data_IF_477260309704
#
_entry.id   IF_477260309704
#
_cell.length_a   1.000
_cell.length_b   1.000
_cell.length_c   1.000
_cell.angle_alpha   90.00
_cell.angle_beta   90.00
_cell.angle_gamma   90.00
#
_symmetry.space_group_name_H-M   'P 1'
#
loop_
_entity.id
_entity.type
_entity.pdbx_description
1 polymer ?
#
# COMPACT_ATOMS: atom_id res chain seq x y z
N UNK A 1 -13.76 26.39 -41.41
CA UNK A 1 -14.18 25.95 -40.31
C UNK A 1 -13.96 24.72 -39.63
N UNK A 2 -13.01 24.41 -38.95
CA UNK A 2 -12.42 23.56 -37.91
C UNK A 2 -13.76 22.69 -37.97
N UNK A 3 -13.42 21.22 -38.74
CA UNK A 3 -14.21 19.86 -38.27
C UNK A 3 -14.61 19.99 -37.03
N UNK A 4 -15.95 19.65 -36.23
CA UNK A 4 -16.28 19.58 -35.43
C UNK A 4 -15.67 17.91 -34.71
N UNK A 5 -15.62 17.25 -35.65
CA UNK A 5 -14.94 15.84 -35.26
C UNK A 5 -13.44 16.12 -34.94
N UNK A 6 -12.83 17.20 -35.38
CA UNK A 6 -11.04 17.04 -35.13
C UNK A 6 -11.04 18.02 -33.83
N UNK A 7 -12.08 18.52 -33.65
CA UNK A 7 -12.34 18.98 -31.56
C UNK A 7 -12.60 18.00 -30.89
N UNK A 8 -13.39 17.40 -31.68
CA UNK A 8 -13.36 16.03 -30.58
C UNK A 8 -12.46 14.57 -30.17
N UNK A 9 -12.04 14.70 -31.23
CA UNK A 9 -10.71 13.74 -31.56
C UNK A 9 -9.47 14.56 -30.48
N UNK A 10 -9.37 16.03 -30.54
CA UNK A 10 -8.51 16.65 -29.59
C UNK A 10 -8.87 15.98 -28.26
N UNK A 11 -10.20 16.10 -27.45
CA UNK A 11 -10.72 16.47 -26.70
C UNK A 11 -10.42 14.74 -26.05
N UNK A 12 -10.38 13.96 -27.07
CA UNK A 12 -10.48 12.50 -26.38
C UNK A 12 -9.18 12.09 -26.43
N UNK A 13 -8.15 12.67 -26.75
CA UNK A 13 -6.60 12.77 -26.99
C UNK A 13 -6.38 13.41 -25.35
N UNK A 14 -6.83 14.32 -25.07
CA UNK A 14 -6.16 14.68 -23.68
C UNK A 14 -7.16 14.31 -22.60
N UNK A 15 -8.04 13.00 -22.85
CA UNK A 15 -8.79 12.31 -22.07
C UNK A 15 -7.38 11.46 -21.59
N UNK A 16 -6.99 10.95 -22.83
CA UNK A 16 -6.13 9.88 -22.58
C UNK A 16 -4.73 10.29 -21.76
N UNK A 17 -4.42 11.50 -21.96
CA UNK A 17 -2.96 11.74 -21.01
C UNK A 17 -3.09 12.27 -20.10
N UNK A 18 -4.32 12.79 -19.25
CA UNK A 18 -4.84 13.36 -18.03
C UNK A 18 -4.80 12.18 -16.87
N UNK A 19 -4.77 10.87 -16.97
CA UNK A 19 -5.25 9.86 -16.36
C UNK A 19 -4.33 10.02 -14.73
N UNK A 20 -3.01 10.38 -14.76
CA UNK A 20 -1.70 10.08 -14.03
C UNK A 20 -1.05 11.65 -14.09
N UNK A 21 -1.66 12.27 -12.92
CA UNK A 21 -1.40 13.59 -12.61
C UNK A 21 -0.26 13.46 -11.15
N UNK A 22 0.88 13.62 -11.01
CA UNK A 22 1.55 13.36 -10.01
C UNK A 22 0.68 14.17 -8.60
N UNK A 23 0.53 14.16 -7.44
CA UNK A 23 0.05 14.38 -6.41
C UNK A 23 1.31 15.57 -5.77
N UNK A 24 0.93 16.44 -6.10
CA UNK A 24 1.65 17.85 -5.29
C UNK A 24 2.21 17.51 -3.76
N UNK A 25 1.29 17.37 -3.16
CA UNK A 25 1.14 17.11 -2.24
C UNK A 25 2.36 15.83 -1.31
N UNK A 26 2.17 14.86 -2.42
CA UNK A 26 3.36 13.49 -2.50
C UNK A 26 2.22 12.34 -2.06
N UNK A 27 3.45 11.19 -1.95
CA UNK A 27 2.76 10.01 -1.23
C UNK A 27 3.19 9.19 -0.53
N UNK A 28 2.85 8.36 0.23
CA UNK A 28 3.44 7.44 0.83
C UNK A 28 2.95 5.74 0.82
N UNK A 29 4.05 5.42 0.90
CA UNK A 29 3.93 3.94 0.43
C UNK A 29 5.18 3.10 1.74
N UNK A 30 4.45 1.75 1.37
CA UNK A 30 5.31 0.67 2.44
C UNK A 30 5.10 -0.56 2.44
N UNK A 31 6.50 -1.68 2.91
CA UNK A 31 5.58 -3.08 2.95
C UNK A 31 5.35 -3.37 3.77
N UNK A 32 3.96 -4.13 3.35
CA UNK A 32 3.06 -4.52 4.61
C UNK A 32 3.76 -6.14 5.23
N UNK A 33 4.79 -6.11 5.91
CA UNK A 33 5.97 -6.81 5.59
C UNK A 33 5.45 -7.72 6.74
N UNK A 34 4.99 -7.31 7.99
CA UNK A 34 4.33 -7.88 9.48
C UNK A 34 3.39 -8.59 9.46
N UNK A 35 3.69 -10.30 9.49
CA UNK A 35 2.75 -11.33 10.05
C UNK A 35 1.94 -11.81 8.56
N UNK A 36 0.75 -12.26 8.74
CA UNK A 36 -0.17 -12.60 7.59
C UNK A 36 -1.26 -11.65 7.67
N UNK A 37 -2.33 -12.01 6.62
CA UNK A 37 -3.25 -11.11 6.02
C UNK A 37 -3.98 -10.55 7.54
N UNK A 38 -4.59 -10.58 8.27
CA UNK A 38 -4.85 -10.35 9.56
C UNK A 38 -4.43 -9.02 9.98
N UNK A 39 -2.99 -9.38 10.35
CA UNK A 39 -2.16 -8.23 10.61
C UNK A 39 -1.51 -7.12 9.45
N UNK A 40 -1.95 -7.61 8.37
CA UNK A 40 -1.44 -6.52 7.42
C UNK A 40 -2.88 -5.42 7.10
N UNK A 41 -3.83 -6.30 7.15
CA UNK A 41 -5.12 -5.37 7.59
C UNK A 41 -5.36 -4.37 8.31
N UNK A 42 -4.69 -5.07 9.79
CA UNK A 42 -4.59 -4.12 10.51
C UNK A 42 -3.80 -2.75 10.16
N UNK A 43 -2.77 -3.43 9.85
CA UNK A 43 -1.67 -2.15 9.73
C UNK A 43 -1.92 -1.33 8.31
N UNK A 44 -2.31 -2.07 7.72
CA UNK A 44 -3.20 -1.07 6.82
C UNK A 44 -4.06 0.35 7.25
N UNK A 45 -4.83 -0.40 7.93
CA UNK A 45 -5.84 0.67 8.39
C UNK A 45 -5.05 2.16 9.13
N UNK A 46 -3.80 1.89 9.76
CA UNK A 46 -2.92 2.52 10.10
C UNK A 46 -2.43 3.72 9.12
N UNK A 47 -1.85 3.17 7.95
CA UNK A 47 -1.20 3.66 7.09
C UNK A 47 -2.43 4.52 6.34
N UNK A 48 -3.49 4.18 6.04
CA UNK A 48 -4.75 4.88 5.78
C UNK A 48 -4.79 6.14 6.20
N UNK A 49 -4.95 5.96 8.16
CA UNK A 49 -5.14 6.85 8.80
C UNK A 49 -3.42 8.03 8.82
N UNK A 50 -2.34 7.55 8.75
CA UNK A 50 -1.42 7.98 8.97
C UNK A 50 -1.20 9.23 7.46
N UNK A 51 -1.35 8.26 6.42
CA UNK A 51 -1.32 8.97 5.25
C UNK A 51 -2.19 10.30 4.86
N UNK A 52 -3.80 10.34 5.42
CA UNK A 52 -4.76 10.90 5.01
C UNK A 52 -4.33 12.25 6.35
N UNK A 53 -3.83 11.56 7.23
CA UNK A 53 -3.08 12.77 8.10
C UNK A 53 -2.16 13.84 7.58
N UNK A 54 -1.37 13.32 6.63
CA UNK A 54 -0.21 14.14 5.91
C UNK A 54 -1.09 14.75 4.98
N UNK A 55 -1.95 14.29 4.53
CA UNK A 55 -2.56 14.78 3.11
C UNK A 55 -1.89 14.24 2.21
N UNK A 56 -1.24 13.01 2.05
CA UNK A 56 -0.41 12.73 0.73
C UNK A 56 -1.39 10.90 0.36
N UNK A 57 -1.10 11.30 -1.34
CA UNK A 57 -1.49 9.95 -1.98
C UNK A 57 -1.19 8.61 -1.19
N UNK A 58 -2.08 7.81 -0.58
CA UNK A 58 -1.26 6.12 -0.39
C UNK A 58 -1.04 5.62 -1.56
N UNK A 59 -0.06 4.92 -1.62
CA UNK A 59 0.21 4.15 -2.20
C UNK A 59 -0.51 2.48 -2.35
N UNK A 60 -1.01 1.77 -2.50
CA UNK A 60 -1.98 0.55 -2.34
C UNK A 60 -0.81 -0.64 -2.42
N UNK A 61 -0.33 -1.23 -1.37
CA UNK A 61 0.81 -2.20 -1.57
C UNK A 61 -0.03 -3.50 -2.19
N UNK A 62 0.85 -4.51 -2.58
CA UNK A 62 0.26 -5.74 -2.82
C UNK A 62 0.51 -6.30 -1.50
N UNK A 63 -1.13 -7.24 -1.26
CA UNK A 63 -0.84 -8.16 -0.11
C UNK A 63 -0.07 -9.13 -0.16
N UNK A 64 0.73 -9.73 1.08
CA UNK A 64 1.72 -10.51 1.75
C UNK A 64 1.09 -11.94 1.65
N UNK A 65 1.30 -12.93 0.86
CA UNK A 65 1.00 -14.32 0.98
C UNK A 65 2.31 -15.28 1.21
N UNK A 66 1.77 -16.19 1.83
CA UNK A 66 3.08 -17.32 2.25
C UNK A 66 2.46 -18.70 1.49
N UNK A 67 2.62 -18.86 0.35
CA UNK A 67 1.56 -20.49 0.04
C UNK A 67 2.89 -21.74 0.49
N UNK A 68 2.16 -22.46 0.98
CA UNK A 68 2.96 -23.91 1.80
C UNK A 68 3.78 -24.45 1.04
N UNK A 69 5.19 -24.43 1.50
CA UNK A 69 6.43 -25.03 0.19
C UNK A 69 6.63 -24.20 -0.60
N UNK A 70 6.14 -22.68 -0.57
CA UNK A 70 7.02 -21.70 -1.15
C UNK A 70 8.45 -21.22 0.19
N UNK A 71 9.70 -21.05 -0.97
CA UNK A 71 10.65 -20.26 -0.39
C UNK A 71 10.55 -18.89 -0.34
N UNK A 72 9.62 -18.48 -1.35
CA UNK A 72 9.61 -16.85 -1.60
C UNK A 72 8.44 -16.17 -1.13
N UNK A 73 8.01 -14.94 -0.65
CA UNK A 73 6.36 -14.83 -0.15
C UNK A 73 5.98 -14.41 -2.11
N UNK A 74 4.62 -14.61 -2.12
CA UNK A 74 3.85 -14.10 -3.10
C UNK A 74 3.10 -12.64 -3.14
N UNK A 75 3.30 -11.12 -3.68
CA UNK A 75 2.52 -10.25 -3.67
C UNK A 75 1.76 -10.24 -4.62
N UNK A 76 0.23 -10.18 -3.91
CA UNK A 76 -1.24 -10.08 -4.56
C UNK A 76 -1.42 -8.90 -4.39
N UNK A 77 -1.62 -8.12 -5.73
CA UNK A 77 -2.26 -6.95 -5.81
C UNK A 77 -3.82 -6.79 -5.25
N UNK A 78 -3.66 -5.10 -4.33
CA UNK A 78 -4.83 -5.22 -3.34
C UNK A 78 -6.13 -5.15 -4.17
N UNK A 79 -6.13 -4.64 -5.54
CA UNK A 79 -7.60 -5.22 -6.25
C UNK A 79 -7.94 -6.05 -6.64
N UNK A 80 -7.18 -7.42 -6.12
CA UNK A 80 -7.47 -8.97 -6.38
C UNK A 80 -8.64 -9.45 -5.46
N UNK A 81 -8.42 -8.56 -4.18
CA UNK A 81 -9.41 -9.21 -2.95
C UNK A 81 -10.62 -7.70 -2.80
N UNK A 82 -10.41 -6.64 -2.94
CA UNK A 82 -10.99 -5.29 -2.28
C UNK A 82 -11.34 -4.17 -3.31
N UNK A 83 -12.18 -3.28 -3.31
CA UNK A 83 -11.87 -2.58 -4.50
C UNK A 83 -11.59 -1.59 -4.30
N UNK A 84 -10.96 -0.41 -5.29
CA UNK A 84 -10.10 0.83 -4.98
C UNK A 84 -10.95 1.84 -4.97
N UNK A 85 -12.15 1.95 -5.53
CA UNK A 85 -13.07 3.53 -5.53
C UNK A 85 -13.49 3.42 -4.07
N UNK A 86 -14.25 2.58 -3.25
CA UNK A 86 -14.75 3.09 -2.03
C UNK A 86 -13.68 3.58 -1.03
N UNK A 87 -11.91 2.97 -1.37
CA UNK A 87 -10.59 4.08 -0.66
C UNK A 87 -11.15 5.37 -0.89
N UNK A 88 -11.08 5.87 -1.79
CA UNK A 88 -11.02 7.29 -2.40
C UNK A 88 -12.57 7.88 -1.94
N UNK A 89 -12.95 7.65 -1.20
CA UNK A 89 -14.10 8.58 -0.11
C UNK A 89 -13.28 8.50 1.00
N UNK A 90 -11.87 8.01 1.62
CA UNK A 90 -11.51 8.63 2.65
C UNK A 90 -10.14 9.23 2.58
N UNK A 91 -9.46 8.76 1.70
CA UNK A 91 -8.22 9.34 0.90
C UNK A 91 -7.72 9.26 -0.53
N UNK A 92 -7.33 10.02 -1.30
CA UNK A 92 -6.38 10.07 -2.30
C UNK A 92 -5.41 8.42 -2.59
N UNK A 93 -5.85 7.93 -2.88
CA UNK A 93 -5.29 6.71 -3.15
C UNK A 93 -4.54 5.98 -5.01
N UNK A 94 -3.82 4.58 -4.82
CA UNK A 94 -3.35 4.49 -6.59
C UNK A 94 -2.68 3.57 -5.80
N UNK A 95 -2.97 2.28 -7.00
CA UNK A 95 -2.67 1.24 -6.94
C UNK A 95 -0.63 1.12 -7.05
N UNK A 96 -0.18 0.27 -6.33
CA UNK A 96 1.54 0.26 -6.46
C UNK A 96 2.18 -0.20 -7.63
N UNK A 97 0.96 -0.63 -8.73
CA UNK A 97 1.61 -0.57 -9.82
C UNK A 97 1.56 0.47 -11.15
N UNK A 98 0.02 0.81 -10.76
CA UNK A 98 -0.36 2.12 -11.83
C UNK A 98 0.85 3.31 -11.17
N UNK A 99 1.10 3.19 -10.11
CA UNK A 99 2.36 4.16 -9.57
C UNK A 99 3.65 4.14 -10.08
N UNK A 100 4.05 2.71 -10.12
CA UNK A 100 5.47 2.24 -10.68
C UNK A 100 5.60 2.82 -12.26
N UNK A 101 4.49 2.39 -12.54
CA UNK A 101 3.87 2.60 -13.92
C UNK A 101 4.11 3.78 -14.82
N UNK A 102 2.92 4.92 -14.03
CA UNK A 102 3.25 6.15 -14.23
C UNK A 102 3.32 7.32 -13.85
N UNK A 103 3.95 7.26 -12.30
CA UNK A 103 4.32 8.21 -11.88
C UNK A 103 5.85 8.17 -11.34
N UNK A 104 6.57 6.88 -10.81
CA UNK A 104 7.62 7.05 -10.03
C UNK A 104 8.81 7.46 -10.79
N UNK A 105 8.90 7.26 -12.17
CA UNK A 105 9.87 8.01 -12.95
C UNK A 105 10.08 9.17 -13.02
N UNK A 106 9.01 10.15 -12.62
CA UNK A 106 9.01 11.44 -13.41
C UNK A 106 9.08 12.21 -11.80
N UNK A 107 8.68 11.62 -10.42
CA UNK A 107 9.11 12.10 -9.37
C UNK A 107 9.89 11.25 -8.00
N UNK A 108 9.89 10.10 -8.41
CA UNK A 108 11.09 9.10 -7.64
C UNK A 108 11.64 7.95 -8.18
N UNK A 109 12.72 8.82 -9.60
CA UNK A 109 13.47 8.27 -10.09
C UNK A 109 14.74 7.51 -9.46
N UNK A 110 14.87 5.94 -10.60
CA UNK A 110 16.16 5.80 -9.44
C UNK A 110 17.48 6.39 -9.64
N UNK A 111 17.89 6.18 -8.38
CA UNK A 111 18.78 7.35 -7.89
C UNK A 111 18.54 8.28 -6.89
N UNK A 112 17.15 8.05 -6.69
CA UNK A 112 16.54 8.87 -5.82
C UNK A 112 15.45 8.07 -4.85
N UNK A 113 15.80 7.34 -4.41
CA UNK A 113 14.81 6.19 -3.84
C UNK A 113 15.24 5.97 -2.71
N UNK A 114 14.67 6.64 -1.77
CA UNK A 114 14.62 6.89 -0.27
C UNK A 114 14.09 5.52 0.63
N UNK A 115 14.51 5.17 1.33
CA UNK A 115 13.77 4.48 2.10
C UNK A 115 13.63 4.83 3.53
N UNK A 116 12.18 4.83 4.37
CA UNK A 116 11.92 5.39 6.00
C UNK A 116 12.44 4.21 6.69
N UNK A 117 12.78 4.58 7.71
CA UNK A 117 12.87 3.90 8.85
C UNK A 117 12.75 4.39 9.83
N UNK A 118 12.49 3.70 11.44
CA UNK A 118 12.73 4.74 13.17
C UNK A 118 13.98 5.33 13.34
N UNK A 119 15.21 4.30 13.30
CA UNK A 119 16.41 4.55 13.52
C UNK A 119 17.36 3.61 12.38
N UNK A 120 18.66 3.74 12.15
CA UNK A 120 19.26 2.36 11.80
C UNK A 120 19.64 1.19 12.40
N UNK A 121 19.20 -0.06 11.82
CA UNK A 121 19.67 -1.23 12.29
C UNK A 121 20.88 -1.80 11.90
N UNK A 122 22.11 -2.17 12.74
CA UNK A 122 22.60 -3.04 12.19
C UNK A 122 22.52 -4.64 12.28
N UNK A 123 23.02 -4.79 11.05
CA UNK A 123 23.23 -6.88 10.52
C UNK A 123 23.66 -7.14 11.54
N UNK A 124 23.56 -8.60 11.97
CA UNK A 124 24.81 -9.80 11.92
C UNK A 124 25.51 -10.15 10.83
N UNK A 125 27.08 -9.45 11.29
CA UNK A 125 28.01 -9.73 10.67
C UNK A 125 28.42 -8.45 9.68
N UNK A 126 27.60 -7.35 9.84
CA UNK A 126 28.29 -6.20 8.98
C UNK A 126 27.95 -4.60 9.77
N UNK A 127 29.22 -3.98 10.01
CA UNK A 127 29.12 -2.60 10.60
C UNK A 127 28.44 -1.71 10.03
N UNK A 128 27.49 -2.07 8.86
CA UNK A 128 27.00 -0.78 8.25
C UNK A 128 25.48 -1.04 8.85
N UNK A 129 24.87 0.07 8.94
CA UNK A 129 23.97 0.86 9.80
C UNK A 129 23.06 1.26 8.82
N UNK A 130 21.67 0.26 8.41
CA UNK A 130 20.45 0.34 7.23
C UNK A 130 19.52 0.29 7.87
N UNK A 131 18.37 0.73 6.76
CA UNK A 131 16.81 0.08 7.59
C UNK A 131 17.01 -0.96 6.79
N UNK A 132 17.79 -1.73 6.33
CA UNK A 132 18.03 -2.85 5.94
C UNK A 132 16.31 -3.15 4.86
N UNK A 133 15.95 -2.36 4.47
CA UNK A 133 14.50 -2.77 3.60
C UNK A 133 14.04 -3.87 2.70
N UNK A 134 15.63 -4.38 2.04
CA UNK A 134 14.81 -5.80 1.32
C UNK A 134 15.58 -6.73 2.12
N UNK A 135 16.07 -6.73 3.23
CA UNK A 135 16.49 -7.98 4.11
C UNK A 135 15.78 -8.94 4.47
N UNK A 136 16.12 -10.77 3.92
CA UNK A 136 14.92 -11.63 4.11
C UNK A 136 13.77 -11.57 3.26
N UNK A 137 12.74 -12.17 3.92
CA UNK A 137 11.28 -13.02 3.23
C UNK A 137 10.33 -12.15 4.40
N UNK A 138 9.40 -11.14 3.88
CA UNK A 138 8.82 -10.52 2.46
C UNK A 138 9.78 -9.55 2.17
N UNK A 139 10.77 -8.86 2.63
CA UNK A 139 11.13 -7.31 2.54
C UNK A 139 11.77 -7.54 1.26
N UNK A 140 12.58 -8.11 0.95
CA UNK A 140 13.06 -8.15 -0.80
C UNK A 140 12.52 -8.75 -1.55
N UNK A 141 11.93 -10.03 -1.74
CA UNK A 141 10.52 -10.06 -2.85
C UNK A 141 9.60 -9.38 -2.87
N UNK A 142 8.86 -8.24 -2.02
CA UNK A 142 8.38 -7.31 -2.27
C UNK A 142 8.81 -6.38 -2.74
N UNK A 143 9.96 -5.88 -2.17
CA UNK A 143 10.25 -4.25 -3.32
C UNK A 143 10.99 -4.98 -5.10
N UNK A 144 11.74 -6.03 -4.70
CA UNK A 144 12.10 -6.54 -5.68
C UNK A 144 11.12 -7.12 -7.21
N UNK A 145 9.79 -6.97 -6.72
CA UNK A 145 8.41 -7.47 -7.65
C UNK A 145 8.44 -5.91 -8.72
N UNK A 146 8.45 -4.94 -8.00
CA UNK A 146 8.33 -3.30 -8.18
C UNK A 146 9.88 -3.27 -9.18
N UNK A 147 11.21 -4.30 -9.01
CA UNK A 147 11.83 -3.06 -9.58
C UNK A 147 12.52 -1.96 -8.92
N UNK A 148 11.89 -2.33 -7.43
CA UNK A 148 12.70 -0.91 -6.04
C UNK A 148 13.73 -1.62 -6.02
N UNK A 149 14.84 -0.44 -5.75
CA UNK A 149 16.16 -0.32 -5.27
C UNK A 149 16.45 0.97 -4.34
N UNK A 150 16.53 0.74 -3.28
CA UNK A 150 16.31 1.98 -2.40
C UNK A 150 18.00 2.35 -2.32
N UNK A 151 18.34 3.64 -2.72
CA UNK A 151 19.56 4.60 -2.71
C UNK A 151 20.19 5.58 -1.47
N UNK A 152 19.03 5.11 -0.73
CA UNK A 152 19.73 5.52 0.56
C UNK A 152 18.84 5.00 1.53
N UNK A 153 18.91 5.63 3.02
CA UNK A 153 18.34 5.44 4.22
C UNK A 153 17.41 6.86 4.84
N UNK A 154 16.62 6.66 5.24
CA UNK A 154 16.18 8.22 5.97
C UNK A 154 15.43 7.51 7.26
N UNK A 155 16.47 8.45 8.48
CA UNK A 155 15.59 8.07 9.69
C UNK A 155 15.00 8.98 10.63
N UNK A 156 13.33 8.82 10.77
CA UNK A 156 12.18 10.04 11.09
C UNK A 156 12.77 9.75 12.65
N UNK A 157 13.40 9.01 13.38
CA UNK A 157 13.43 9.18 14.76
C UNK A 157 13.47 11.12 15.01
N UNK A 158 13.07 11.80 16.20
CA UNK A 158 12.06 11.03 17.48
C UNK A 158 10.78 11.12 16.71
N UNK A 159 10.04 11.08 15.22
CA UNK A 159 8.76 11.22 14.56
C UNK A 159 8.43 10.07 15.47
N UNK A 160 6.66 9.77 15.62
CA UNK A 160 6.02 8.46 15.67
C UNK A 160 4.51 8.78 14.56
N UNK A 161 4.27 7.23 14.78
CA UNK A 161 2.67 7.96 13.39
C UNK A 161 1.90 8.35 13.94
N UNK A 162 1.96 9.26 15.25
CA UNK A 162 0.52 9.73 15.79
C UNK A 162 -0.21 10.88 15.08
N UNK A 163 -0.98 11.08 14.92
CA UNK A 163 -2.15 11.69 14.26
C UNK A 163 -1.82 13.27 14.79
N UNK A 164 -1.05 13.55 16.05
CA UNK A 164 -0.74 15.04 16.24
C UNK A 164 0.32 15.73 16.17
N UNK A 165 0.93 14.84 15.63
CA UNK A 165 2.44 15.49 15.41
C UNK A 165 2.33 15.20 13.36
N UNK A 166 1.39 15.72 12.33
CA UNK A 166 1.36 15.73 11.45
C UNK A 166 2.14 16.93 10.47
N UNK A 167 1.75 18.14 11.40
CA UNK A 167 3.17 19.25 10.90
C UNK A 167 4.36 18.92 11.13
N UNK A 168 5.23 18.46 12.13
CA UNK A 168 6.11 17.73 12.78
C UNK A 168 7.07 16.88 11.51
N UNK A 169 5.90 16.01 11.06
CA UNK A 169 6.68 15.41 9.66
C UNK A 169 6.54 16.01 8.41
N UNK A 170 5.40 16.94 7.93
CA UNK A 170 5.30 17.95 6.87
C UNK A 170 6.53 18.94 7.45
N UNK A 171 6.76 19.31 7.91
CA UNK A 171 8.10 19.82 8.36
C UNK A 171 9.18 19.53 8.13
N UNK A 172 9.23 18.10 8.55
CA UNK A 172 10.66 17.43 8.73
C UNK A 172 10.95 17.19 7.10
N UNK A 173 9.83 16.32 6.08
CA UNK A 173 9.65 15.83 5.02
C UNK A 173 8.55 16.35 4.47
N UNK A 174 9.24 17.65 4.00
CA UNK A 174 8.31 18.31 2.91
C UNK A 174 8.11 17.50 1.62
N UNK A 175 7.16 17.65 1.05
CA UNK A 175 6.95 16.83 -0.91
C UNK A 175 7.54 17.32 -1.76
N UNK A 176 7.69 19.04 -1.64
CA UNK A 176 9.21 19.27 -2.36
C UNK A 176 10.12 18.98 -2.46
N UNK A 177 10.97 17.98 -1.54
CA UNK A 177 12.13 17.15 -1.10
C UNK A 177 12.05 15.93 -0.93
N UNK A 178 11.01 15.14 -0.37
CA UNK A 178 10.52 14.03 -0.19
C UNK A 178 9.30 13.64 -0.95
N UNK A 179 9.02 13.79 -2.17
CA UNK A 179 7.97 13.13 -2.59
C UNK A 179 7.24 11.80 -2.44
N UNK A 180 8.26 10.90 -1.99
CA UNK A 180 7.66 9.70 -1.66
C UNK A 180 8.27 9.38 -0.50
N UNK A 181 7.43 8.94 0.73
CA UNK A 181 7.41 8.64 1.69
C UNK A 181 7.62 7.01 1.85
N UNK A 182 8.93 6.30 1.52
CA UNK A 182 8.62 4.45 1.64
C UNK A 182 8.95 4.17 2.53
N UNK A 183 8.22 3.78 3.29
CA UNK A 183 8.50 2.99 4.60
C UNK A 183 9.11 1.34 4.37
N UNK A 184 10.00 0.91 5.19
CA UNK A 184 10.26 -0.29 5.04
C UNK A 184 9.05 -1.17 5.60
N UNK A 185 8.72 -0.43 6.60
CA UNK A 185 7.39 -1.39 7.39
C UNK A 185 5.86 -0.41 7.21
N UNK A 186 4.94 -1.10 8.07
CA UNK A 186 3.63 -0.04 7.67
C UNK A 186 3.24 0.91 8.90
N UNK A 187 3.37 1.92 8.74
CA UNK A 187 3.16 3.30 9.61
C UNK A 187 1.96 2.99 10.83
N UNK A 188 2.45 2.33 11.30
CA UNK A 188 1.71 2.10 12.85
C UNK A 188 -0.08 1.09 13.19
N UNK A 189 0.07 0.56 14.38
CA UNK A 189 -2.01 0.20 14.27
C UNK A 189 -2.00 0.85 15.71
N UNK A 190 -3.65 0.78 15.09
CA UNK A 190 -4.31 1.81 16.20
C UNK A 190 -5.18 1.50 16.48
N UNK A 191 -6.24 1.20 17.50
CA UNK A 191 -7.89 0.67 17.61
C UNK A 191 -8.84 1.60 17.01
N UNK A 192 -8.58 3.11 17.35
CA UNK A 192 -9.21 3.88 16.61
C UNK A 192 -9.87 4.20 15.34
N UNK A 193 -8.37 3.25 14.62
CA UNK A 193 -8.59 2.67 12.69
C UNK A 193 -9.95 1.71 12.60
N UNK A 194 -9.98 1.44 13.24
CA UNK A 194 -10.91 -0.28 12.94
C UNK A 194 -12.62 0.72 12.44
N UNK A 195 -13.05 1.81 12.37
CA UNK A 195 -14.19 2.39 11.62
C UNK A 195 -14.04 2.47 10.33
N UNK A 196 -12.63 2.47 9.65
CA UNK A 196 -12.29 3.11 8.98
C UNK A 196 -12.36 1.42 7.15
N UNK A 197 -12.22 -0.02 8.57
CA UNK A 197 -12.99 -1.09 7.93
C UNK A 197 -13.54 -1.17 6.85
N UNK A 198 -14.95 0.11 7.16
CA UNK A 198 -15.80 0.05 6.39
C UNK A 198 -15.85 0.38 4.79
N UNK A 199 -14.42 0.85 4.13
CA UNK A 199 -14.01 0.83 3.38
C UNK A 199 -13.48 -0.28 2.30
N UNK A 200 -13.30 -1.24 2.91
CA UNK A 200 -12.79 -2.60 2.75
C UNK A 200 -14.23 -3.07 1.80
N UNK A 201 -14.60 -2.82 0.69
CA UNK A 201 -15.44 -3.68 -0.14
C UNK A 201 -15.05 -5.05 -0.66
N UNK A 202 -15.13 -5.83 -0.85
CA UNK A 202 -14.82 -7.00 -1.64
C UNK A 202 -14.80 -6.74 -2.87
N UNK A 203 -14.08 -7.23 -3.96
CA UNK A 203 -14.29 -7.25 -5.48
C UNK A 203 -15.70 -8.46 -5.50
N UNK A 204 -15.63 -8.26 -6.60
CA UNK A 204 -17.07 -9.13 -7.48
C UNK A 204 -16.43 -10.39 -7.63
N UNK A 205 -15.38 -10.66 -7.59
CA UNK A 205 -14.47 -11.41 -7.86
C UNK A 205 -14.43 -12.51 -6.04
N UNK A 206 -14.61 -11.76 -5.61
CA UNK A 206 -14.30 -12.53 -4.15
C UNK A 206 -15.98 -13.13 -3.85
N UNK A 207 -16.69 -12.33 -4.47
CA UNK A 207 -18.21 -12.07 -3.83
C UNK A 207 -18.57 -13.62 -4.52
N UNK A 208 -18.34 -13.50 -5.86
CA UNK A 208 -18.59 -14.49 -6.91
C UNK A 208 -18.15 -16.01 -5.84
N UNK A 209 -17.44 -15.99 -5.69
CA UNK A 209 -16.49 -17.32 -5.18
C UNK A 209 -17.07 -17.63 -3.96
N UNK A 210 -17.66 -16.79 -3.33
CA UNK A 210 -18.25 -16.92 -1.96
C UNK A 210 -19.79 -17.39 -2.34
N UNK A 211 -20.55 -16.98 -3.16
CA UNK A 211 -22.01 -17.02 -3.51
C UNK A 211 -21.73 -18.72 -4.42
N UNK A 212 -20.64 -18.96 -4.82
CA UNK A 212 -20.30 -20.43 -5.70
C UNK A 212 -20.58 -21.20 -4.81
N UNK A 213 -19.42 -20.86 -3.46
CA UNK A 213 -19.09 -21.89 -2.33
C UNK A 213 -20.68 -22.44 -1.64
N UNK A 214 -21.38 -21.08 -1.32
CA UNK A 214 -22.89 -21.02 -0.58
C UNK A 214 -23.80 -21.87 -1.48
N UNK A 215 -23.59 -21.93 -2.62
CA UNK A 215 -24.55 -22.56 -3.69
C UNK A 215 -24.30 -24.05 -3.86
N UNK A 216 -22.96 -24.51 -3.91
CA UNK A 216 -22.50 -25.53 -4.32
C UNK A 216 -22.90 -26.74 -2.89
N UNK A 217 -22.54 -25.96 -1.65
CA UNK A 217 -22.64 -26.48 -0.53
C UNK A 217 -24.75 -26.66 -0.13
N UNK A 218 -25.14 -26.26 -0.81
CA UNK A 218 -26.70 -25.89 -0.75
C UNK A 218 -27.09 -25.28 0.46
N UNK A 219 -25.99 -24.34 1.20
CA UNK A 219 -25.94 -23.55 2.19
C UNK A 219 -26.92 -22.08 2.06
N UNK A 220 -28.06 -21.63 2.86
CA UNK A 220 -28.56 -20.87 2.48
C UNK A 220 -27.77 -19.51 3.70
N UNK A 221 -27.83 -18.30 2.93
CA UNK A 221 -27.44 -17.55 3.55
C UNK A 221 -27.87 -16.99 4.59
N UNK A 222 -29.55 -17.00 4.40
CA UNK A 222 -30.38 -16.71 5.78
C UNK A 222 -30.35 -17.43 7.21
N UNK A 223 -29.68 -18.60 6.95
CA UNK A 223 -29.84 -19.33 8.05
C UNK A 223 -28.09 -19.78 8.62
N UNK A 224 -27.31 -19.32 8.02
CA UNK A 224 -25.91 -19.44 8.15
C UNK A 224 -25.26 -19.10 9.36
N UNK A 225 -24.56 -20.17 10.60
CA UNK A 225 -23.69 -19.51 11.29
C UNK A 225 -22.04 -19.86 10.77
N UNK A 226 -21.21 -19.20 10.84
CA UNK A 226 -20.11 -19.08 10.03
C UNK A 226 -19.13 -19.28 11.35
N UNK A 227 -18.16 -20.25 11.63
CA UNK A 227 -17.57 -19.71 12.85
C UNK A 227 -16.10 -20.03 12.24
N UNK A 228 -15.35 -18.61 12.87
CA UNK A 228 -13.52 -19.32 12.43
C UNK A 228 -12.60 -19.67 13.56
N UNK A 229 -12.55 -20.89 13.43
CA UNK A 229 -11.85 -21.73 14.48
C UNK A 229 -10.55 -21.77 13.82
N UNK A 230 -9.71 -20.68 14.44
CA UNK A 230 -8.03 -20.21 15.03
C UNK A 230 -7.33 -21.35 15.94
N UNK A 231 -7.00 -22.78 15.28
CA UNK A 231 -6.55 -23.41 16.47
C UNK A 231 -5.64 -24.40 16.19
N UNK A 232 -4.61 -23.85 15.33
CA UNK A 232 -3.22 -24.51 14.18
C UNK A 232 -2.36 -24.39 15.34
N UNK A 233 -1.10 -25.30 15.37
CA UNK A 233 0.25 -24.79 16.01
C UNK A 233 0.90 -24.32 16.20
N UNK A 234 0.45 -23.12 15.05
CA UNK A 234 1.26 -21.94 14.77
C UNK A 234 0.75 -20.65 15.49
N UNK A 235 -0.32 -21.07 16.42
CA UNK A 235 -1.63 -20.45 16.91
C UNK A 235 -0.71 -20.47 18.92
#
# INVERSE_FOLDING_TARGET
MIPKILLLLFNLIIYCFAQYEADPNGYVMFCPCMGRFGNQAEQFLGALSFARTLNRTLVLPHWIEYPPRSFTSKQVPFDTYFQVEPLQDYLKVILMKDFMIHIADSIWPKGKRYVFCYDAQTKENSDKRSCNAKDGNPFGPFWSHFDIDFDGDVFYRPLFYDISIADRWNAKFPSSEYPVLAFSGPPGTEERNIPIAKYFIYTDYIRKQADEFLSKNQISPDTLLALHIRNGIDF
#
